data_IF_635826107918
#
_entry.id   IF_635826107918
#
_cell.length_a   1.000
_cell.length_b   1.000
_cell.length_c   1.000
_cell.angle_alpha   90.00
_cell.angle_beta   90.00
_cell.angle_gamma   90.00
#
_symmetry.space_group_name_H-M   'P 1'
#
loop_
_entity.id
_entity.type
_entity.pdbx_description
1 polymer ?
#
# COMPACT_ATOMS: atom_id res chain seq x y z
N UNK A 1 -31.97 30.01 42.92
CA UNK A 1 -31.43 30.71 41.81
C UNK A 1 -30.07 30.74 41.18
N UNK A 2 -29.22 31.13 42.14
CA UNK A 2 -27.97 31.30 41.70
C UNK A 2 -27.24 30.18 42.53
N UNK A 3 -27.42 29.22 42.66
CA UNK A 3 -26.74 28.71 43.35
C UNK A 3 -26.54 27.32 42.32
N UNK A 4 -27.97 26.85 41.91
CA UNK A 4 -27.97 26.00 40.10
C UNK A 4 -27.20 26.79 39.49
N UNK A 5 -27.59 28.00 38.99
CA UNK A 5 -26.56 28.47 37.56
C UNK A 5 -25.21 28.05 37.61
N UNK A 6 -24.50 28.58 39.30
CA UNK A 6 -23.07 27.72 39.43
C UNK A 6 -22.83 26.46 38.93
N UNK A 7 -23.25 25.74 39.89
CA UNK A 7 -23.44 23.99 39.56
C UNK A 7 -23.67 23.94 37.82
N UNK A 8 -24.34 24.51 37.27
CA UNK A 8 -24.96 24.48 35.74
C UNK A 8 -23.50 24.73 34.68
N UNK A 9 -22.47 26.29 35.10
CA UNK A 9 -21.76 26.22 34.78
C UNK A 9 -20.67 25.49 34.72
N UNK A 10 -20.73 24.95 35.98
CA UNK A 10 -19.39 24.08 36.40
C UNK A 10 -18.91 22.72 35.47
N UNK A 11 -20.51 22.30 35.78
CA UNK A 11 -20.81 20.98 34.46
C UNK A 11 -20.25 20.93 33.42
N UNK A 12 -20.86 22.24 32.87
CA UNK A 12 -20.71 22.65 31.26
C UNK A 12 -19.20 22.73 30.68
N UNK A 13 -18.61 23.23 31.62
CA UNK A 13 -17.19 23.77 31.84
C UNK A 13 -16.36 22.00 32.07
N UNK A 14 -16.56 21.18 32.71
CA UNK A 14 -15.89 20.27 32.86
C UNK A 14 -15.96 19.07 31.80
N UNK A 15 -17.29 19.21 31.63
CA UNK A 15 -17.99 18.51 30.38
C UNK A 15 -17.39 19.35 28.60
N UNK A 16 -17.26 20.44 28.39
CA UNK A 16 -16.09 20.87 27.26
C UNK A 16 -14.48 20.72 27.53
N UNK A 17 -14.02 20.47 28.78
CA UNK A 17 -12.89 20.46 28.63
C UNK A 17 -12.61 18.59 28.54
N UNK A 18 -13.33 17.71 28.99
CA UNK A 18 -12.68 16.61 28.85
C UNK A 18 -13.64 15.94 27.06
N UNK A 19 -14.18 17.00 26.66
CA UNK A 19 -14.65 16.41 24.79
C UNK A 19 -13.63 17.37 24.23
N UNK A 20 -13.24 18.38 24.69
CA UNK A 20 -11.74 19.02 24.30
C UNK A 20 -10.31 17.89 24.23
N UNK A 21 -9.65 17.17 25.04
CA UNK A 21 -8.89 16.29 25.35
C UNK A 21 -9.13 15.12 24.79
N UNK A 22 -10.82 14.40 24.73
CA UNK A 22 -11.50 13.42 24.20
C UNK A 22 -10.38 13.60 22.09
N UNK A 23 -10.91 14.80 21.98
CA UNK A 23 -11.29 14.94 20.49
C UNK A 23 -9.61 15.62 20.02
N UNK A 24 -8.87 16.29 20.86
CA UNK A 24 -7.34 16.33 20.68
C UNK A 24 -6.86 14.73 20.39
N UNK A 25 -6.98 13.87 21.32
CA UNK A 25 -6.41 12.34 21.46
C UNK A 25 -6.73 12.06 19.99
N UNK A 26 -7.91 11.81 20.14
CA UNK A 26 -8.78 11.11 18.62
C UNK A 26 -7.69 11.81 17.74
N UNK A 27 -7.97 13.08 17.29
CA UNK A 27 -7.06 13.96 16.08
C UNK A 27 -5.38 13.71 16.24
N UNK A 28 -4.77 13.17 17.39
CA UNK A 28 -3.61 13.07 17.48
C UNK A 28 -2.92 11.57 16.75
N UNK A 29 -4.11 10.25 17.29
CA UNK A 29 -4.14 8.98 16.67
C UNK A 29 -4.37 8.84 15.36
N UNK A 30 -5.20 9.88 14.85
CA UNK A 30 -5.81 9.60 13.20
C UNK A 30 -4.82 10.69 12.75
N UNK A 31 -3.99 11.28 12.65
CA UNK A 31 -2.83 12.12 12.20
C UNK A 31 -1.79 11.43 12.05
N UNK A 32 -1.53 10.18 13.53
CA UNK A 32 -0.04 9.45 13.37
C UNK A 32 -0.38 8.14 12.63
N UNK A 33 -1.66 7.89 12.09
CA UNK A 33 -2.17 7.04 11.31
C UNK A 33 -1.42 7.61 10.12
N UNK A 34 -2.03 8.85 9.49
CA UNK A 34 -2.27 9.40 8.38
C UNK A 34 -0.46 9.57 7.73
N UNK A 35 0.39 9.40 8.90
CA UNK A 35 1.60 9.59 8.75
C UNK A 35 2.39 8.56 8.41
N UNK A 36 1.41 7.24 8.44
CA UNK A 36 2.42 6.20 8.76
C UNK A 36 2.44 5.53 6.82
N UNK A 37 1.27 5.96 6.36
CA UNK A 37 1.14 5.65 5.10
C UNK A 37 2.11 6.29 3.69
N UNK A 38 2.60 5.33 3.16
CA UNK A 38 3.51 5.73 2.18
C UNK A 38 3.00 5.29 0.88
N UNK A 39 3.46 6.00 -0.64
CA UNK A 39 2.92 5.67 -1.58
C UNK A 39 3.96 4.51 -2.45
N UNK A 40 3.29 3.38 -3.16
CA UNK A 40 3.71 2.68 -4.11
C UNK A 40 3.50 2.24 -5.20
N UNK A 41 4.27 2.20 -6.49
CA UNK A 41 3.65 2.12 -7.50
C UNK A 41 3.73 0.46 -8.14
N UNK A 42 2.37 0.18 -8.03
CA UNK A 42 1.92 -1.16 -8.84
C UNK A 42 2.20 -0.80 -10.11
N UNK A 43 2.71 -1.88 -10.85
CA UNK A 43 2.87 -2.64 -12.02
C UNK A 43 1.34 -3.46 -12.43
N UNK A 44 0.34 -2.74 -13.06
CA UNK A 44 -0.80 -3.81 -13.52
C UNK A 44 -0.76 -3.88 -14.64
N UNK A 45 -0.96 -5.28 -14.93
CA UNK A 45 -1.08 -6.06 -16.18
C UNK A 45 -2.73 -6.27 -17.13
N UNK A 46 -3.61 -6.30 -16.06
CA UNK A 46 -5.34 -6.68 -16.03
C UNK A 46 -5.98 -6.45 -15.15
N UNK A 47 -7.55 -6.42 -15.67
CA UNK A 47 -8.39 -5.78 -14.84
C UNK A 47 -9.83 -6.89 -15.47
N UNK A 48 -9.94 -7.94 -14.60
CA UNK A 48 -11.11 -8.67 -14.55
C UNK A 48 -12.05 -8.62 -13.64
N UNK A 49 -13.41 -8.77 -14.13
CA UNK A 49 -14.62 -8.80 -13.25
C UNK A 49 -14.62 -10.67 -12.24
N UNK A 50 -14.27 -11.48 -13.07
CA UNK A 50 -14.18 -13.01 -12.50
C UNK A 50 -12.78 -12.94 -12.16
N UNK A 51 -12.29 -13.64 -10.61
CA UNK A 51 -11.44 -13.94 -10.40
C UNK A 51 -10.71 -15.52 -11.28
N UNK A 52 -11.22 -16.26 -11.89
CA UNK A 52 -10.81 -17.24 -12.36
C UNK A 52 -10.56 -16.94 -13.26
N UNK A 53 -10.81 -15.62 -14.39
CA UNK A 53 -9.99 -15.61 -15.39
C UNK A 53 -9.03 -14.52 -15.17
N UNK A 54 -9.07 -13.89 -14.19
CA UNK A 54 -7.44 -13.25 -13.40
C UNK A 54 -6.54 -14.14 -12.81
N UNK A 55 -7.13 -14.92 -12.76
CA UNK A 55 -5.69 -16.02 -11.89
C UNK A 55 -5.51 -17.05 -13.36
N UNK A 56 -6.43 -17.46 -14.16
CA UNK A 56 -5.71 -18.02 -15.71
C UNK A 56 -4.95 -17.19 -16.13
N UNK A 57 -4.99 -15.78 -16.11
CA UNK A 57 -3.98 -14.76 -17.03
C UNK A 57 -3.03 -14.71 -16.09
N UNK A 58 -2.78 -14.38 -14.69
CA UNK A 58 -1.51 -14.42 -13.69
C UNK A 58 -0.71 -15.12 -13.96
N UNK A 59 -1.11 -16.63 -14.44
CA UNK A 59 -0.52 -17.55 -14.80
C UNK A 59 0.23 -17.84 -16.03
N UNK A 60 0.52 -15.99 -16.77
CA UNK A 60 1.11 -16.28 -18.28
C UNK A 60 2.32 -15.27 -17.92
N UNK A 61 2.61 -14.78 -16.14
CA UNK A 61 3.96 -14.33 -16.21
C UNK A 61 4.55 -15.27 -15.06
N UNK A 62 5.93 -14.76 -14.73
CA UNK A 62 6.70 -15.65 -14.03
C UNK A 62 6.93 -15.35 -12.76
N UNK A 63 6.41 -14.10 -12.38
CA UNK A 63 5.76 -13.71 -10.91
C UNK A 63 4.36 -12.47 -10.98
N UNK A 64 3.64 -13.13 -10.65
CA UNK A 64 2.19 -12.10 -10.77
C UNK A 64 1.35 -12.84 -9.25
N UNK A 65 0.60 -11.94 -8.99
CA UNK A 65 -0.54 -11.59 -8.15
C UNK A 65 -1.36 -11.54 -8.39
N UNK A 66 -2.66 -11.62 -7.88
CA UNK A 66 -4.08 -11.44 -8.31
C UNK A 66 -4.56 -10.45 -7.28
N UNK A 67 -4.82 -9.33 -7.03
CA UNK A 67 -5.34 -8.50 -6.36
C UNK A 67 -6.25 -7.89 -6.19
N UNK A 68 -7.58 -8.17 -5.48
CA UNK A 68 -9.35 -7.71 -5.43
C UNK A 68 -8.88 -5.98 -5.03
N UNK A 69 -9.41 -5.39 -6.02
CA UNK A 69 -9.56 -4.06 -5.86
C UNK A 69 -10.92 -3.73 -6.31
N UNK A 70 -12.08 -3.21 -4.89
CA UNK A 70 -13.76 -3.13 -5.20
C UNK A 70 -14.40 -4.49 -5.80
N UNK A 71 -14.56 -4.37 -6.98
CA UNK A 71 -15.51 -5.19 -7.39
C UNK A 71 -14.57 -5.70 -8.83
N UNK A 72 -13.43 -5.69 -8.68
CA UNK A 72 -12.51 -6.25 -9.79
C UNK A 72 -11.17 -6.56 -8.91
N UNK A 73 -11.03 -7.67 -10.32
CA UNK A 73 -9.65 -8.35 -9.81
C UNK A 73 -8.72 -7.90 -10.97
N UNK A 74 -7.30 -7.08 -10.12
CA UNK A 74 -6.34 -7.18 -10.90
C UNK A 74 -5.00 -7.99 -10.99
N UNK A 75 -4.42 -8.16 -11.96
CA UNK A 75 -3.34 -8.83 -11.99
C UNK A 75 -2.26 -8.00 -12.00
N UNK A 76 -0.98 -7.77 -10.72
CA UNK A 76 0.24 -7.51 -10.63
C UNK A 76 1.47 -8.08 -10.70
N UNK A 77 2.23 -7.86 -11.79
CA UNK A 77 3.31 -8.48 -12.14
C UNK A 77 4.84 -7.59 -11.01
N UNK A 78 5.18 -6.21 -10.52
CA UNK A 78 5.67 -5.82 -9.92
C UNK A 78 5.17 -4.85 -9.04
N UNK A 79 5.88 -4.71 -7.70
CA UNK A 79 5.66 -3.25 -7.05
C UNK A 79 6.63 -2.63 -6.56
N UNK A 80 6.97 -1.30 -6.48
CA UNK A 80 7.91 -0.61 -6.20
C UNK A 80 7.68 0.50 -5.02
N UNK A 81 8.62 1.47 -4.79
CA UNK A 81 8.31 2.40 -3.76
C UNK A 81 9.53 3.35 -4.47
N UNK A 82 11.02 2.83 -5.13
CA UNK A 82 12.40 3.60 -5.14
C UNK A 82 12.15 3.80 -7.21
N UNK A 83 12.02 4.99 -7.38
CA UNK A 83 12.13 5.41 -8.59
C UNK A 83 13.04 4.58 -9.21
N UNK A 84 14.14 4.34 -8.80
CA UNK A 84 15.42 3.80 -9.85
C UNK A 84 15.19 2.23 -10.25
N UNK A 85 14.58 1.46 -8.96
CA UNK A 85 14.16 0.48 -8.97
C UNK A 85 12.46 -0.05 -10.43
N UNK A 86 11.50 1.46 -10.54
CA UNK A 86 10.89 1.58 -10.97
C UNK A 86 11.48 1.24 -12.86
N UNK A 87 12.35 2.89 -12.86
CA UNK A 87 13.32 2.54 -14.08
C UNK A 87 13.55 1.78 -14.78
N UNK A 88 14.34 0.51 -13.48
CA UNK A 88 14.90 -0.63 -14.24
C UNK A 88 13.79 -1.45 -14.43
N UNK A 89 12.52 -2.01 -13.87
CA UNK A 89 11.51 -2.56 -14.04
C UNK A 89 10.92 -2.02 -15.11
N UNK A 90 10.70 -1.18 -15.56
CA UNK A 90 10.05 -0.76 -16.95
C UNK A 90 10.93 -1.24 -18.08
N UNK A 91 12.25 -0.77 -18.12
CA UNK A 91 12.87 -1.28 -19.13
C UNK A 91 13.08 -3.11 -19.20
N UNK A 92 13.29 -3.56 -18.44
CA UNK A 92 12.71 -5.09 -18.60
C UNK A 92 11.54 -5.41 -18.89
N UNK A 93 10.20 -4.58 -18.55
CA UNK A 93 9.36 -5.18 -18.92
C UNK A 93 9.18 -4.66 -19.94
N UNK A 94 9.16 -3.44 -20.36
CA UNK A 94 9.53 -2.88 -22.34
C UNK A 94 10.13 -3.83 -23.01
N UNK A 95 11.38 -4.63 -22.61
CA UNK A 95 12.17 -5.68 -23.43
C UNK A 95 11.17 -7.25 -23.40
N UNK A 96 10.64 -6.93 -22.54
CA UNK A 96 9.67 -8.61 -22.66
C UNK A 96 8.59 -8.26 -23.54
N UNK A 97 8.15 -7.39 -24.20
CA UNK A 97 7.16 -6.57 -24.49
C UNK A 97 5.84 -6.81 -24.08
N UNK A 98 5.82 -6.82 -22.35
CA UNK A 98 4.87 -7.20 -21.81
C UNK A 98 4.44 -5.62 -21.77
N UNK A 99 2.69 -5.54 -21.53
CA UNK A 99 2.06 -4.04 -21.35
C UNK A 99 1.70 -4.42 -19.98
N UNK A 100 1.99 -3.02 -19.28
CA UNK A 100 1.42 -2.77 -18.27
C UNK A 100 0.90 -1.50 -17.69
N UNK A 101 0.31 -1.10 -16.53
CA UNK A 101 -0.20 0.26 -16.27
C UNK A 101 0.18 0.68 -15.17
N UNK A 102 0.73 1.80 -15.06
CA UNK A 102 1.35 2.22 -13.45
C UNK A 102 -0.09 2.81 -12.42
N UNK A 103 -0.21 2.25 -11.27
CA UNK A 103 -1.09 2.66 -10.40
C UNK A 103 -0.60 2.82 -8.86
N UNK A 104 -0.70 3.72 -8.63
CA UNK A 104 -0.44 4.45 -7.13
C UNK A 104 -1.32 4.13 -6.07
N UNK A 105 -0.14 3.05 -5.10
CA UNK A 105 -1.12 2.55 -3.43
C UNK A 105 -0.52 2.95 -2.33
N UNK A 106 -1.36 3.26 -1.52
CA UNK A 106 -0.77 3.52 -0.51
C UNK A 106 -1.05 2.05 0.52
N UNK A 107 0.06 2.66 1.20
CA UNK A 107 0.78 0.96 2.04
C UNK A 107 1.36 1.63 3.35
N UNK A 108 1.33 0.40 4.37
CA UNK A 108 2.19 1.18 5.38
C UNK A 108 3.36 1.69 5.82
N UNK A 109 4.01 2.00 6.23
CA UNK A 109 5.50 2.57 6.37
C UNK A 109 6.73 1.22 6.89
N UNK A 110 5.72 0.48 7.73
CA UNK A 110 6.05 -1.17 8.09
C UNK A 110 6.97 -2.30 6.49
N UNK A 111 5.52 -2.08 5.55
CA UNK A 111 5.83 -2.57 4.19
C UNK A 111 6.97 -1.92 3.63
N UNK A 112 6.97 -0.63 3.71
CA UNK A 112 7.96 0.09 3.11
C UNK A 112 9.15 -0.39 3.66
N UNK A 113 9.78 -0.40 4.58
CA UNK A 113 10.53 -0.87 5.02
C UNK A 113 11.25 -2.25 4.59
N UNK A 114 10.20 -2.89 4.49
CA UNK A 114 10.73 -4.50 4.17
C UNK A 114 10.74 -4.19 2.58
N UNK A 115 9.57 -4.06 1.76
CA UNK A 115 10.36 -3.34 0.34
C UNK A 115 11.53 -2.98 0.57
N UNK A 116 12.04 -2.00 0.72
CA UNK A 116 13.56 -1.40 0.25
C UNK A 116 14.53 -2.43 1.00
N UNK A 117 14.72 -2.92 1.30
CA UNK A 117 15.96 -4.37 1.34
C UNK A 117 15.43 -4.81 0.78
N UNK A 118 14.44 -5.95 -0.33
CA UNK A 118 14.18 -6.04 -1.34
C UNK A 118 14.90 -5.73 -2.86
N UNK A 119 14.71 -4.21 -2.78
CA UNK A 119 14.77 -3.62 -3.99
C UNK A 119 16.61 -3.02 -3.79
N UNK A 120 17.10 -2.97 -2.72
CA UNK A 120 18.45 -2.55 -2.99
C UNK A 120 19.24 -3.97 -3.15
N UNK A 121 18.15 -5.35 -3.32
CA UNK A 121 19.37 -6.26 -4.01
C UNK A 121 18.66 -6.21 -5.85
N UNK A 122 17.74 -5.80 -6.19
CA UNK A 122 16.76 -5.58 -7.25
C UNK A 122 18.40 -4.37 -8.32
N UNK A 123 18.49 -3.49 -7.18
CA UNK A 123 19.32 -2.26 -7.69
C UNK A 123 20.58 -2.50 -8.29
N UNK A 124 21.53 -3.67 -7.20
CA UNK A 124 22.58 -4.45 -7.40
C UNK A 124 22.86 -5.58 -8.68
N UNK A 125 21.83 -6.33 -8.84
CA UNK A 125 21.38 -7.33 -9.82
C UNK A 125 21.65 -7.26 -11.45
N UNK A 126 22.16 -7.34 -12.10
CA UNK A 126 22.20 -7.62 -13.58
C UNK A 126 21.52 -8.71 -13.83
N UNK A 127 21.14 -9.89 -12.86
CA UNK A 127 20.80 -10.76 -13.68
C UNK A 127 19.12 -10.91 -13.14
N UNK A 128 18.11 -11.03 -14.17
CA UNK A 128 17.29 -11.41 -14.63
C UNK A 128 16.41 -12.01 -13.64
N UNK A 129 17.23 -13.32 -13.53
CA UNK A 129 16.23 -14.35 -12.66
C UNK A 129 16.63 -14.00 -11.36
N UNK A 130 17.17 -13.44 -10.63
CA UNK A 130 17.37 -13.00 -9.59
C UNK A 130 16.46 -11.56 -9.04
N UNK A 131 16.46 -10.61 -10.05
CA UNK A 131 15.48 -9.74 -10.07
C UNK A 131 14.17 -10.18 -10.05
N UNK A 132 13.71 -11.00 -11.21
CA UNK A 132 12.50 -11.72 -10.87
C UNK A 132 12.27 -12.61 -9.94
N UNK A 133 13.41 -13.30 -8.97
CA UNK A 133 12.75 -14.35 -7.79
C UNK A 133 12.39 -13.29 -6.46
N UNK A 134 13.71 -12.03 -6.29
CA UNK A 134 13.07 -10.59 -5.19
C UNK A 134 11.43 -10.64 -5.92
N UNK A 135 11.47 -10.09 -6.91
CA UNK A 135 9.90 -9.46 -6.99
C UNK A 135 8.99 -10.13 -7.01
N UNK A 136 9.15 -11.60 -6.95
CA UNK A 136 8.24 -12.32 -6.24
C UNK A 136 8.07 -12.30 -4.94
N UNK A 137 9.22 -12.10 -4.20
CA UNK A 137 9.34 -12.23 -2.52
C UNK A 137 8.66 -10.78 -2.58
N UNK A 138 8.76 -9.44 -3.16
CA UNK A 138 7.96 -8.16 -2.96
C UNK A 138 6.48 -8.41 -3.07
N UNK A 139 6.25 -9.36 -4.18
CA UNK A 139 4.66 -9.30 -4.07
C UNK A 139 3.97 -10.65 -3.80
N UNK A 140 4.72 -11.19 -2.79
CA UNK A 140 4.22 -12.03 -1.75
C UNK A 140 3.91 -12.05 -0.85
N UNK A 141 4.82 -10.51 -0.68
CA UNK A 141 4.89 -9.99 1.09
C UNK A 141 3.61 -8.88 1.04
N UNK A 142 3.73 -8.35 -0.36
CA UNK A 142 2.18 -7.51 -0.04
C UNK A 142 0.82 -7.99 -0.31
N UNK A 143 1.04 -9.29 -0.93
CA UNK A 143 -0.56 -9.77 -0.53
C UNK A 143 -0.52 -10.53 0.44
N UNK A 144 0.51 -10.45 1.52
CA UNK A 144 0.33 -11.25 2.86
C UNK A 144 -0.19 -9.64 3.42
N UNK A 145 -0.25 -8.49 3.23
CA UNK A 145 -0.73 -7.42 3.80
C UNK A 145 -1.68 -6.73 3.85
N UNK A 146 -2.43 -7.08 2.24
CA UNK A 146 -4.04 -6.92 1.89
C UNK A 146 -4.71 -8.00 2.20
N UNK A 147 -4.37 -8.98 2.83
CA UNK A 147 -5.34 -10.35 3.03
C UNK A 147 -6.16 -9.60 4.67
#
# INVERSE_FOLDING_TARGET
MKKYLKILLFSVSIGGLLAYLFYRDINKEVRAISKKEEVVTIFQTGVFKDYNNALEFSKTFASSIVYKDSNYYRVIIALTYHEDVKTKLEVIYTNKEINYYLKEVRVSKDLIEKISKFENIILKSDKEEVIDNVNNSILKLFDSYIK
#
